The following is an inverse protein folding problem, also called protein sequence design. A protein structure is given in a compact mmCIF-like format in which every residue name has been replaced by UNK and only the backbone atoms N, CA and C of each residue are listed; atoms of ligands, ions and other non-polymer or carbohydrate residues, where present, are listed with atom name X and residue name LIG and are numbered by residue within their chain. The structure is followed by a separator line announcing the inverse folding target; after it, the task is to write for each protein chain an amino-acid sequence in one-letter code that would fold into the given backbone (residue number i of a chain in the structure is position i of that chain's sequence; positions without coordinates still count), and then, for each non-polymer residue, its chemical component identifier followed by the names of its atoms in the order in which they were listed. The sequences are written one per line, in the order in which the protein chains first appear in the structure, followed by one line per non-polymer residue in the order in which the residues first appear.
data_IF_938519947573
#
_entry.id   IF_938519947573
#
_cell.length_a   1.000
_cell.length_b   1.000
_cell.length_c   1.000
_cell.angle_alpha   90.00
_cell.angle_beta   90.00
_cell.angle_gamma   90.00
#
_symmetry.space_group_name_H-M   'P 1'
#
loop_
_entity.id
_entity.type
_entity.pdbx_description
1 polymer ?
#
# COMPACT_ATOMS: atom_id res chain seq x y z
N UNK A 1 16.95 10.49 -19.98
CA UNK A 1 15.84 10.22 -18.87
C UNK A 1 15.03 9.36 -18.87
N UNK A 2 14.62 8.32 -18.68
CA UNK A 2 13.23 7.75 -19.11
C UNK A 2 12.56 8.16 -18.11
N UNK A 3 11.53 8.52 -18.20
CA UNK A 3 9.99 8.92 -17.10
C UNK A 3 9.76 8.28 -16.38
N UNK A 4 9.47 8.37 -15.00
CA UNK A 4 8.48 7.40 -13.99
C UNK A 4 7.54 6.43 -14.52
N UNK A 5 7.91 4.69 -14.07
CA UNK A 5 7.32 3.63 -14.93
C UNK A 5 6.12 3.62 -14.36
N UNK A 6 5.43 4.29 -13.26
CA UNK A 6 4.18 4.15 -12.04
C UNK A 6 3.25 5.25 -12.49
N UNK A 7 2.45 4.88 -12.87
CA UNK A 7 1.24 5.79 -12.86
C UNK A 7 0.21 6.38 -12.14
N UNK A 8 -0.28 5.28 -10.89
CA UNK A 8 -0.93 4.86 -9.70
C UNK A 8 -0.29 4.29 -8.92
N UNK A 9 -0.82 4.18 -7.50
CA UNK A 9 0.15 3.14 -6.28
C UNK A 9 -0.79 3.91 -5.65
N UNK A 10 -1.08 2.35 -4.60
CA UNK A 10 -1.53 2.67 -3.47
C UNK A 10 -0.28 1.14 -2.71
N UNK A 11 -0.32 1.47 -1.25
CA UNK A 11 0.62 0.61 0.18
C UNK A 11 -0.56 -0.18 0.44
N UNK A 12 -0.25 -0.90 0.82
CA UNK A 12 -1.55 -1.99 1.44
C UNK A 12 -0.99 -2.52 2.57
N UNK A 13 -1.07 -2.05 3.57
CA UNK A 13 -0.26 -3.58 5.09
C UNK A 13 -1.37 -3.82 5.69
N UNK A 14 -1.29 -5.13 6.06
CA UNK A 14 -2.01 -6.13 6.38
C UNK A 14 -1.58 -7.16 8.04
N UNK A 15 -2.58 -7.22 9.24
CA UNK A 15 -1.81 -8.28 9.91
C UNK A 15 -3.22 -8.98 10.35
N UNK A 16 -3.61 -9.54 11.39
CA UNK A 16 -4.96 -10.40 11.90
C UNK A 16 -5.88 -9.57 12.49
N UNK A 17 -5.71 -8.01 12.46
CA UNK A 17 -6.62 -7.06 12.66
C UNK A 17 -7.49 -6.17 11.58
N UNK A 18 -6.83 -5.84 10.81
CA UNK A 18 -7.34 -5.47 9.52
C UNK A 18 -6.44 -5.28 8.86
N UNK A 19 -6.90 -4.78 7.29
CA UNK A 19 -6.29 -4.60 6.14
C UNK A 19 -6.33 -3.30 5.89
N UNK A 20 -5.25 -2.44 5.75
CA UNK A 20 -5.32 -1.02 5.42
C UNK A 20 -4.85 -0.43 3.96
N UNK A 21 -5.48 0.17 2.99
CA UNK A 21 -4.95 0.64 1.62
C UNK A 21 -4.80 2.17 2.57
N UNK A 22 -3.66 2.73 1.38
CA UNK A 22 -3.11 3.97 1.89
C UNK A 22 -2.90 4.54 -0.02
N UNK A 23 -3.66 5.54 -0.37
CA UNK A 23 -2.88 6.05 -2.05
C UNK A 23 -1.66 6.44 -1.86
N UNK A 24 -0.87 6.31 -2.64
CA UNK A 24 0.45 7.30 -2.99
C UNK A 24 -0.05 8.46 -3.73
N UNK A 25 0.43 9.44 -3.02
CA UNK A 25 0.70 10.53 -4.84
C UNK A 25 2.16 11.29 -4.63
N UNK A 26 3.07 11.23 -6.21
CA UNK A 26 4.31 12.17 -6.01
C UNK A 26 4.96 11.99 -7.62
N UNK A 27 6.12 12.13 -7.88
CA UNK A 27 6.72 11.83 -9.20
C UNK A 27 7.49 10.87 -8.98
N UNK A 28 8.76 10.86 -8.94
CA UNK A 28 9.63 9.79 -8.93
C UNK A 28 9.55 8.72 -7.64
N UNK A 29 8.96 9.64 -6.38
CA UNK A 29 8.97 8.66 -5.45
C UNK A 29 7.55 8.70 -5.29
N UNK A 30 6.39 7.92 -4.82
CA UNK A 30 5.60 8.22 -4.23
C UNK A 30 5.21 8.32 -2.63
N UNK A 31 4.87 8.83 -2.20
CA UNK A 31 4.77 9.04 -0.49
C UNK A 31 2.77 9.31 -0.04
N UNK A 32 2.86 8.57 0.89
CA UNK A 32 1.30 8.67 1.45
C UNK A 32 0.60 10.31 1.37
N UNK A 33 -0.37 10.38 0.53
CA UNK A 33 -1.48 11.60 0.16
C UNK A 33 -1.82 11.92 1.68
N UNK A 34 -1.17 13.21 2.55
CA UNK A 34 -1.46 13.57 3.09
C UNK A 34 -3.24 13.86 3.20
N UNK A 35 -3.66 14.19 2.50
CA UNK A 35 -5.12 14.11 2.19
C UNK A 35 -5.95 13.23 2.15
N UNK A 36 -5.23 12.16 1.68
CA UNK A 36 -6.17 10.68 0.66
C UNK A 36 -6.58 10.06 2.54
N UNK A 37 -7.85 10.12 2.23
CA UNK A 37 -7.94 8.77 3.33
C UNK A 37 -7.78 7.44 3.06
N UNK A 38 -7.09 6.81 4.51
CA UNK A 38 -7.20 5.90 4.64
C UNK A 38 -7.81 4.73 4.60
N UNK A 39 -7.76 3.80 3.79
CA UNK A 39 -9.32 2.66 3.66
C UNK A 39 -9.08 1.65 4.61
N UNK A 40 -9.81 1.45 5.71
CA UNK A 40 -9.59 0.06 6.74
C UNK A 40 -10.96 -1.27 6.70
N UNK A 41 -10.13 -2.32 6.64
CA UNK A 41 -10.99 -3.25 6.29
C UNK A 41 -10.84 -4.59 7.33
N UNK A 42 -11.86 -5.31 7.51
CA UNK A 42 -11.45 -6.82 8.52
C UNK A 42 -10.80 -7.35 7.32
N UNK A 43 -9.76 -8.76 8.17
CA UNK A 43 -9.29 -9.40 7.42
C UNK A 43 -9.50 -10.39 6.49
N UNK A 44 -10.80 -10.53 6.39
CA UNK A 44 -11.56 -11.75 5.87
C UNK A 44 -12.91 -10.48 5.26
N UNK A 45 -12.52 -9.49 4.87
CA UNK A 45 -13.30 -8.85 4.04
C UNK A 45 -13.24 -9.15 2.47
N UNK A 46 -14.49 -9.44 1.68
CA UNK A 46 -14.53 -10.44 0.48
C UNK A 46 -13.81 -9.80 -0.54
N UNK A 47 -13.25 -10.48 -1.52
CA UNK A 47 -13.17 -9.92 -2.13
C UNK A 47 -13.03 -8.98 -3.55
N UNK A 48 -14.66 -8.80 -3.88
CA UNK A 48 -15.27 -7.76 -4.31
C UNK A 48 -15.03 -6.62 -3.52
N UNK A 49 -15.07 -6.25 -2.05
CA UNK A 49 -15.13 -5.61 -1.06
C UNK A 49 -13.28 -4.99 -1.61
N UNK A 50 -12.43 -5.43 -1.63
CA UNK A 50 -11.35 -5.00 -1.38
C UNK A 50 -10.78 -4.39 -3.21
N UNK A 51 -11.77 -5.05 -4.04
CA UNK A 51 -10.91 -4.93 -5.38
C UNK A 51 -11.34 -3.63 -5.34
N UNK A 52 -12.76 -3.33 -5.42
CA UNK A 52 -13.49 -1.80 -5.17
C UNK A 52 -12.65 -0.76 -4.42
N UNK A 53 -12.36 -1.01 -3.06
CA UNK A 53 -11.35 -0.51 -2.34
C UNK A 53 -9.87 0.26 -3.19
N UNK A 54 -9.52 -0.96 -3.74
CA UNK A 54 -7.80 -0.63 -4.70
C UNK A 54 -8.43 0.42 -5.71
N UNK A 55 -9.13 -0.08 -6.65
CA UNK A 55 -10.00 0.85 -7.37
C UNK A 55 -9.86 2.19 -6.97
N UNK A 56 -10.59 2.18 -5.97
CA UNK A 56 -11.23 3.47 -5.57
C UNK A 56 -9.73 4.49 -4.92
N UNK A 57 -9.14 3.59 -4.03
CA UNK A 57 -7.62 3.99 -3.72
C UNK A 57 -6.54 4.18 -5.00
N UNK A 58 -6.25 3.75 -5.97
CA UNK A 58 -5.75 3.78 -7.06
C UNK A 58 -6.17 5.06 -7.86
N UNK A 59 -7.89 5.43 -7.84
CA UNK A 59 -8.23 6.89 -8.65
C UNK A 59 -7.80 8.35 -7.69
N UNK A 60 -7.43 7.84 -6.56
CA UNK A 60 -6.99 8.91 -5.52
C UNK A 60 -5.59 8.86 -5.71
N UNK A 61 -4.92 8.45 -6.59
CA UNK A 61 -3.57 8.47 -6.21
C UNK A 61 -3.18 9.08 -7.40
N UNK A 62 -2.11 10.34 -7.51
CA UNK A 62 -2.15 11.40 -8.32
C UNK A 62 -0.54 11.54 -8.60
N UNK A 63 -0.09 11.26 -10.31
CA UNK A 63 1.04 11.50 -10.29
C UNK A 63 1.25 13.20 -10.86
N UNK A 64 2.16 13.72 -9.92
CA UNK A 64 2.28 14.99 -9.71
C UNK A 64 3.75 15.56 -10.47
N UNK A 65 3.53 16.65 -10.68
CA UNK A 65 4.97 17.27 -10.82
C UNK A 65 5.89 17.76 -10.04
N UNK A 66 7.20 17.80 -10.63
CA UNK A 66 8.39 18.12 -9.65
C UNK A 66 7.79 19.05 -8.34
N UNK A 67 7.00 20.27 -8.32
CA UNK A 67 6.87 21.25 -7.55
C UNK A 67 5.82 20.70 -6.61
N UNK A 68 4.70 20.66 -7.46
CA UNK A 68 3.98 20.16 -5.97
C UNK A 68 4.05 18.28 -5.36
N UNK A 69 5.22 17.81 -5.75
CA UNK A 69 5.70 16.95 -5.04
C UNK A 69 6.91 17.26 -4.09
N UNK A 70 7.41 18.20 -4.33
CA UNK A 70 8.14 19.32 -3.50
C UNK A 70 7.29 20.21 -2.12
N UNK A 71 6.47 20.42 -2.48
CA UNK A 71 5.17 21.25 -1.29
C UNK A 71 4.24 19.85 -0.79
N UNK A 72 3.92 18.57 -0.86
CA UNK A 72 3.46 17.41 -0.46
C UNK A 72 4.34 16.82 0.08
N UNK A 73 5.88 17.26 -0.22
CA UNK A 73 6.90 16.62 0.86
C UNK A 73 6.80 17.17 2.10
N UNK A 74 7.27 18.73 2.25
CA UNK A 74 6.99 19.35 2.93
C UNK A 74 5.68 19.31 4.12
N UNK A 75 5.24 18.68 3.72
CA UNK A 75 4.10 18.70 4.49
C UNK A 75 3.42 16.88 4.99
N UNK A 76 4.74 16.25 5.00
CA UNK A 76 4.94 15.10 5.09
C UNK A 76 5.07 14.49 6.56
N UNK A 77 5.33 15.75 7.05
CA UNK A 77 6.19 16.12 8.64
C UNK A 77 4.58 15.17 9.12
N UNK A 78 5.09 14.17 10.15
CA UNK A 78 4.30 13.72 11.57
C UNK A 78 3.31 12.93 11.44
N UNK A 79 2.66 12.52 10.22
CA UNK A 79 1.50 11.72 9.49
C UNK A 79 2.05 10.29 10.08
N UNK A 80 3.48 9.87 10.17
CA UNK A 80 3.22 8.41 9.84
C UNK A 80 3.28 8.06 11.82
N UNK A 81 3.67 9.09 12.56
CA UNK A 81 3.10 8.72 13.95
C UNK A 81 1.67 9.11 14.44
N UNK A 82 1.26 10.22 14.01
CA UNK A 82 -0.44 10.17 14.16
C UNK A 82 -1.07 8.95 13.33
N UNK A 83 -0.80 8.60 12.36
CA UNK A 83 -1.36 7.08 12.17
C UNK A 83 -1.24 5.77 12.90
N UNK A 84 0.47 5.74 13.26
CA UNK A 84 0.53 4.43 14.20
C UNK A 84 -0.45 4.39 15.45
N UNK A 85 -0.54 5.97 15.86
CA UNK A 85 -1.57 5.95 17.11
C UNK A 85 -2.76 6.06 16.82
N UNK A 86 -3.32 6.31 16.22
CA UNK A 86 -4.90 6.22 15.61
C UNK A 86 -5.16 4.60 15.43
N UNK A 87 -3.98 3.63 14.67
CA UNK A 87 -4.14 2.20 14.55
C UNK A 87 -4.43 1.85 16.32
N UNK A 88 -3.36 2.30 16.84
CA UNK A 88 -3.50 1.67 18.33
C UNK A 88 -4.54 1.82 19.07
N UNK A 89 -4.61 3.18 19.27
CA UNK A 89 -6.40 3.14 19.67
C UNK A 89 -7.46 2.60 19.15
N UNK A 90 -7.87 2.22 18.04
CA UNK A 90 -8.99 1.56 17.56
C UNK A 90 -8.82 0.37 17.44
N UNK A 91 -7.74 0.10 17.30
CA UNK A 91 -7.53 -1.74 17.16
C UNK A 91 -7.01 -2.09 18.94
N UNK A 92 -6.79 -1.19 19.77
CA UNK A 92 -6.35 -1.59 21.36
C UNK A 92 -5.15 -2.26 21.22
N UNK A 93 -3.89 -1.94 20.19
CA UNK A 93 -2.65 -1.83 20.64
C UNK A 93 -1.53 -1.58 21.46
N UNK A 94 -1.02 -1.74 22.52
CA UNK A 94 -0.47 -1.58 23.59
C UNK A 94 1.09 -0.51 23.27
N UNK A 95 0.98 -0.59 22.43
CA UNK A 95 2.29 -0.28 21.91
C UNK A 95 2.59 -0.26 20.36
N UNK A 96 3.41 0.29 19.92
CA UNK A 96 3.95 0.12 18.17
C UNK A 96 4.58 -0.81 17.77
N UNK A 97 5.11 -1.69 18.52
CA UNK A 97 5.89 -3.21 18.55
C UNK A 97 4.81 -3.81 18.56
N UNK A 98 3.61 -4.13 19.25
CA UNK A 98 2.02 -5.02 18.59
C UNK A 98 1.35 -4.39 17.58
N UNK A 99 1.44 -3.37 17.16
CA UNK A 99 0.59 -2.94 16.41
C UNK A 99 1.31 -3.41 14.96
N UNK A 100 3.08 -3.33 14.89
CA UNK A 100 3.45 -3.74 14.14
C UNK A 100 4.48 -5.01 13.43
N UNK A 101 3.88 -5.85 14.92
CA UNK A 101 4.36 -7.26 14.38
C UNK A 101 3.54 -8.23 13.79
N UNK A 102 4.53 -8.80 12.44
CA UNK A 102 3.46 -9.53 11.68
C UNK A 102 2.97 -8.72 11.17
N UNK A 103 2.72 -7.03 10.72
CA UNK A 103 2.02 -6.89 9.57
C UNK A 103 3.13 -6.57 7.95
N UNK A 104 2.52 -7.18 7.18
CA UNK A 104 2.46 -7.52 5.81
C UNK A 104 2.53 -6.12 5.17
N UNK A 105 3.58 -5.69 4.01
CA UNK A 105 3.16 -4.72 2.96
C UNK A 105 3.71 -5.27 1.68
N UNK A 106 2.68 -4.50 0.79
CA UNK A 106 2.50 -4.67 -0.51
C UNK A 106 2.09 -3.44 -0.95
N UNK A 107 3.18 -2.73 -2.05
CA UNK A 107 2.74 -2.56 -3.42
C UNK A 107 1.76 -2.42 -4.12
N UNK A 108 0.99 -1.75 -4.42
CA UNK A 108 -0.17 -1.80 -5.64
C UNK A 108 0.46 -1.27 -6.93
N UNK A 109 0.64 -1.19 -7.52
CA UNK A 109 0.74 0.14 -8.66
C UNK A 109 0.21 -0.91 -10.53
N UNK A 110 -0.11 0.14 -10.66
CA UNK A 110 -0.51 0.64 -12.21
C UNK A 110 0.39 1.24 -13.29
N UNK A 111 1.10 0.05 -14.10
CA UNK A 111 1.99 0.46 -14.76
C UNK A 111 1.65 0.14 -16.33
N UNK A 112 1.21 1.24 -17.49
CA UNK A 112 0.66 0.94 -18.64
C UNK A 112 -0.68 -0.30 -18.01
N UNK A 113 -0.88 -1.32 -18.86
CA UNK A 113 -2.11 -2.30 -18.78
C UNK A 113 -1.60 -3.33 -18.12
N UNK A 114 -0.87 -3.15 -16.74
CA UNK A 114 -0.52 -4.30 -15.96
C UNK A 114 -1.11 -3.13 -14.79
N UNK A 115 -1.71 -4.19 -13.56
CA UNK A 115 -1.28 -3.82 -12.20
C UNK A 115 -0.38 -5.04 -11.44
N UNK A 116 0.20 -4.52 -10.89
CA UNK A 116 1.80 -5.24 -10.73
C UNK A 116 1.54 -4.84 -8.76
N UNK A 117 1.42 -6.72 -8.13
CA UNK A 117 1.36 -6.71 -6.32
C UNK A 117 2.59 -6.52 -6.26
N UNK A 118 3.40 -5.95 -5.35
CA UNK A 118 5.05 -6.62 -5.27
C UNK A 118 5.01 -6.30 -3.65
N UNK A 119 5.04 -7.84 -3.22
CA UNK A 119 4.84 -8.56 -1.87
C UNK A 119 6.35 -8.32 -1.42
N UNK A 120 6.36 -7.66 0.17
CA UNK A 120 7.34 -6.72 0.63
C UNK A 120 8.20 -8.48 1.79
N UNK A 121 9.40 -8.47 1.82
CA UNK A 121 9.66 -8.64 3.65
C UNK A 121 9.97 -7.74 4.79
N UNK A 122 9.48 -8.08 5.90
CA UNK A 122 9.19 -7.22 7.07
C UNK A 122 10.60 -6.91 7.81
N UNK A 123 11.85 -6.15 7.00
CA UNK A 123 12.95 -6.18 7.56
C UNK A 123 13.01 -5.38 9.10
N UNK A 124 12.54 -4.61 9.60
CA UNK A 124 12.66 -3.63 10.88
C UNK A 124 11.30 -3.53 11.11
N UNK A 125 10.97 -3.38 12.52
CA UNK A 125 9.72 -3.05 12.91
C UNK A 125 8.33 -1.89 12.15
N UNK A 126 9.01 -0.87 11.61
CA UNK A 126 8.13 -0.24 10.75
C UNK A 126 8.71 0.25 9.05
N UNK A 127 9.27 -1.09 8.72
CA UNK A 127 9.77 -1.05 7.72
C UNK A 127 10.56 -1.92 6.99
N UNK A 128 9.40 -1.69 5.73
CA UNK A 128 9.41 -3.31 4.72
C UNK A 128 10.07 -2.78 3.72
N UNK A 129 10.55 -3.82 3.18
CA UNK A 129 11.81 -4.13 2.02
C UNK A 129 11.90 -4.94 1.01
N UNK A 130 12.20 -4.86 -0.43
CA UNK A 130 12.63 -5.92 -1.21
C UNK A 130 14.45 -5.94 -1.60
N UNK A 131 14.65 -7.63 -1.48
CA UNK A 131 16.26 -7.08 -2.11
C UNK A 131 16.04 -8.28 -3.75
N UNK A 132 17.40 -8.05 -4.02
CA UNK A 132 17.04 -8.73 -5.73
C UNK A 132 16.75 -10.00 -5.55
N UNK A 133 17.15 -10.64 -4.34
CA UNK A 133 17.00 -12.19 -4.38
C UNK A 133 16.61 -12.43 -3.13
N UNK A 134 15.76 -12.03 -2.83
CA UNK A 134 14.48 -12.42 -2.07
C UNK A 134 13.57 -13.71 -1.93
N UNK A 135 13.58 -13.87 -3.34
CA UNK A 135 12.85 -14.76 -3.77
C UNK A 135 11.23 -14.88 -3.74
N UNK A 136 10.83 -13.42 -3.30
CA UNK A 136 9.48 -12.99 -3.44
C UNK A 136 8.49 -12.54 -4.85
N UNK A 137 8.13 -13.25 -5.23
CA UNK A 137 7.71 -13.26 -6.52
C UNK A 137 6.02 -11.64 -6.32
N UNK A 138 6.29 -11.17 -7.55
CA UNK A 138 5.01 -10.24 -7.48
C UNK A 138 3.80 -10.93 -8.53
N UNK A 139 2.68 -10.35 -8.10
CA UNK A 139 1.25 -10.59 -8.33
C UNK A 139 1.32 -9.96 -9.50
N UNK A 140 1.20 -10.28 -10.91
CA UNK A 140 0.70 -9.44 -12.34
C UNK A 140 -0.67 -9.86 -12.82
N UNK A 141 -1.38 -8.50 -12.99
CA UNK A 141 -2.80 -9.23 -13.58
C UNK A 141 -2.89 -7.98 -14.50
N UNK A 142 -3.76 -8.09 -15.76
CA UNK A 142 -4.62 -6.58 -16.58
C UNK A 142 -4.91 -5.68 -15.92
N UNK A 143 -4.75 -4.41 -16.05
CA UNK A 143 -5.02 -3.35 -14.75
C UNK A 143 -7.04 -2.97 -15.43
N UNK A 144 -7.52 -3.69 -16.46
CA UNK A 144 -8.50 -3.22 -17.03
C UNK A 144 -9.57 -4.65 -15.94
N UNK A 145 -9.06 -6.01 -15.47
CA UNK A 145 -9.52 -7.19 -14.76
C UNK A 145 -10.96 -6.71 -14.41
N UNK A 146 -11.52 -7.62 -14.10
CA UNK A 146 -12.80 -7.78 -13.52
C UNK A 146 -12.88 -6.68 -12.05
N UNK A 147 -14.13 -6.68 -11.60
CA UNK A 147 -14.16 -6.33 -9.96
C UNK A 147 -13.92 -6.94 -9.19
N UNK A 148 -13.43 -8.61 -9.19
CA UNK A 148 -13.01 -9.69 -8.03
C UNK A 148 -11.40 -9.97 -7.79
N UNK A 149 -10.85 -10.17 -9.53
CA UNK A 149 -9.18 -10.13 -9.80
C UNK A 149 -8.20 -9.31 -8.62
N UNK A 150 -8.77 -8.03 -8.25
CA UNK A 150 -7.84 -7.25 -7.72
C UNK A 150 -7.55 -7.28 -6.14
N UNK A 151 -8.69 -7.72 -5.42
CA UNK A 151 -8.75 -8.37 -3.90
C UNK A 151 -8.15 -10.24 -4.43
N UNK A 152 -8.38 -11.10 -5.24
CA UNK A 152 -7.98 -12.09 -5.06
C UNK A 152 -6.63 -11.94 -5.56
N UNK A 153 -6.01 -11.26 -6.17
CA UNK A 153 -5.05 -11.09 -6.75
C UNK A 153 -3.88 -9.96 -5.37
N UNK A 154 -4.30 -9.67 -4.08
CA UNK A 154 -4.10 -8.61 -3.40
C UNK A 154 -4.04 -9.71 -2.20
N UNK A 155 -4.84 -10.75 -1.95
CA UNK A 155 -4.58 -11.76 -1.18
C UNK A 155 -3.21 -12.99 -1.24
N UNK A 156 -3.25 -12.97 -2.70
CA UNK A 156 -2.01 -13.84 -3.19
C UNK A 156 -0.77 -13.14 -2.67
N UNK A 157 -0.57 -11.72 -2.94
CA UNK A 157 0.24 -10.68 -2.67
C UNK A 157 0.59 -11.11 -1.25
N UNK A 158 -0.71 -10.83 -0.39
CA UNK A 158 -0.13 -10.65 1.15
C UNK A 158 0.49 -12.29 1.57
N UNK A 159 0.11 -13.58 0.63
CA UNK A 159 0.32 -14.44 1.43
C UNK A 159 1.57 -14.99 0.61
N UNK A 160 2.44 -14.21 0.22
CA UNK A 160 3.73 -14.18 -0.66
C UNK A 160 4.85 -13.25 0.45
N UNK A 161 4.46 -12.22 1.31
CA UNK A 161 4.94 -11.60 2.38
C UNK A 161 5.73 -12.47 3.07
N UNK A 162 6.91 -11.70 3.38
CA UNK A 162 7.83 -12.72 4.35
C UNK A 162 7.60 -11.71 5.60
N UNK A 163 8.50 -11.99 6.98
CA UNK A 163 9.03 -11.13 7.62
C UNK A 163 9.42 -12.19 9.25
#
# INVERSE_FOLDING_TARGET
MSEPIWERMVIVTANDKFICLVPQSGYRLAMADPTAPERLFAPDAPDSVLSEAIKGALSESRFLTLEEARVMRSLADSRDAEWARFLMERYGYKSKQALFKNMKGCSVVISGNELILSPSHHDKLDSWGRSKDDGIEDVIIPSNSSCSAFGTALRLALSRCTG
#
